data_IF_648822060549
#
_entry.id   IF_648822060549
#
_cell.length_a   1.000
_cell.length_b   1.000
_cell.length_c   1.000
_cell.angle_alpha   90.00
_cell.angle_beta   90.00
_cell.angle_gamma   90.00
#
_symmetry.space_group_name_H-M   'P 1'
#
loop_
_entity.id
_entity.type
_entity.pdbx_description
1 polymer ?
#
# COMPACT_ATOMS: atom_id res chain seq x y z
N UNK A 1 -0.82 0.72 -8.91
CA UNK A 1 -0.79 1.28 -9.97
C UNK A 1 -0.49 0.04 -11.35
N UNK A 2 0.49 -0.22 -11.02
CA UNK A 2 1.52 -1.29 -12.16
C UNK A 2 0.32 -2.22 -11.93
N UNK A 3 -0.42 -3.23 -11.37
CA UNK A 3 -1.33 -4.03 -11.29
C UNK A 3 -2.56 -3.87 -11.94
N UNK A 4 -3.31 -2.94 -11.81
CA UNK A 4 -4.65 -2.23 -12.19
C UNK A 4 -4.00 -1.91 -13.91
N UNK A 5 -3.16 -1.24 -14.09
CA UNK A 5 -2.47 -1.15 -15.76
C UNK A 5 -1.96 -2.55 -16.56
N UNK A 6 -2.23 -3.37 -15.60
CA UNK A 6 -1.23 -5.28 -16.61
C UNK A 6 0.03 -4.35 -17.10
N UNK A 7 0.82 -3.78 -15.80
CA UNK A 7 1.96 -3.56 -17.03
C UNK A 7 3.09 -4.93 -16.35
N UNK A 8 3.76 -5.07 -16.81
CA UNK A 8 4.76 -6.20 -17.07
C UNK A 8 6.08 -6.42 -16.30
N UNK A 9 5.75 -4.89 -15.99
CA UNK A 9 7.50 -4.51 -15.13
C UNK A 9 6.68 -3.45 -13.95
N UNK A 10 7.14 -3.26 -13.32
CA UNK A 10 7.05 -2.61 -11.74
C UNK A 10 8.49 -1.54 -11.90
N UNK A 11 8.80 -0.18 -12.14
CA UNK A 11 10.46 -0.16 -12.49
C UNK A 11 10.20 1.53 -11.27
N UNK A 12 11.37 1.48 -10.31
CA UNK A 12 11.24 2.90 -9.20
C UNK A 12 12.52 2.61 -9.22
N UNK A 13 13.18 3.97 -8.61
CA UNK A 13 14.11 4.46 -7.87
C UNK A 13 14.54 3.85 -6.10
N UNK A 14 15.12 3.05 -5.95
CA UNK A 14 15.18 2.80 -4.64
C UNK A 14 16.63 3.06 -3.91
N UNK A 15 16.82 4.31 -3.07
CA UNK A 15 18.09 4.01 -2.86
C UNK A 15 19.00 4.54 -3.84
N UNK A 16 18.84 5.13 -4.98
CA UNK A 16 19.99 5.73 -5.62
C UNK A 16 20.13 4.54 -6.99
N UNK A 17 19.44 3.73 -6.62
CA UNK A 17 19.68 2.00 -7.89
C UNK A 17 18.31 2.25 -8.62
N UNK A 18 18.20 1.61 -9.98
CA UNK A 18 17.13 0.83 -10.32
C UNK A 18 16.78 -0.19 -9.52
N UNK A 19 15.30 -0.52 -9.37
CA UNK A 19 14.64 -1.82 -8.85
C UNK A 19 13.46 -1.67 -9.90
N UNK A 20 13.38 -3.13 -10.52
CA UNK A 20 12.49 -3.79 -11.09
C UNK A 20 12.18 -5.12 -10.72
N UNK A 21 10.55 -5.43 -10.40
CA UNK A 21 10.59 -6.41 -10.12
C UNK A 21 8.71 -6.60 -11.22
N UNK A 22 8.11 -7.89 -11.34
CA UNK A 22 7.25 -8.54 -11.57
C UNK A 22 6.02 -7.93 -10.84
N UNK A 23 4.68 -6.80 -11.66
CA UNK A 23 3.72 -7.02 -11.13
C UNK A 23 3.08 -8.27 -10.18
N UNK A 24 3.19 -8.01 -8.70
CA UNK A 24 2.73 -8.97 -7.84
C UNK A 24 0.96 -9.09 -7.51
N UNK A 25 0.68 -9.64 -8.48
CA UNK A 25 -0.97 -9.28 -8.17
C UNK A 25 -1.94 -9.72 -7.04
N UNK A 26 -0.99 -10.43 -6.14
CA UNK A 26 -1.18 -10.77 -4.72
C UNK A 26 -1.29 -9.57 -4.31
N UNK A 27 -0.04 -8.99 -4.35
CA UNK A 27 0.43 -7.76 -3.53
C UNK A 27 -0.80 -6.98 -3.70
N UNK A 28 -1.61 -6.64 -4.73
CA UNK A 28 -2.21 -5.56 -5.18
C UNK A 28 -3.68 -6.33 -3.88
N UNK A 29 -4.48 -7.48 -4.23
CA UNK A 29 -5.13 -8.09 -2.98
C UNK A 29 -5.35 -7.89 -1.92
N UNK A 30 -3.73 -8.06 -1.32
CA UNK A 30 -3.55 -7.47 0.53
C UNK A 30 -3.87 -6.09 0.00
N UNK A 31 -3.61 -5.40 -0.47
CA UNK A 31 -3.59 -3.63 -0.41
C UNK A 31 -4.99 -4.05 0.01
N UNK A 32 -5.57 -4.26 -1.13
CA UNK A 32 -7.27 -4.40 -1.08
C UNK A 32 -7.81 -4.70 0.32
N UNK A 33 -7.96 -5.67 0.67
CA UNK A 33 -7.76 -6.02 2.23
C UNK A 33 -7.73 -5.38 2.95
N UNK A 34 -6.26 -4.62 3.22
CA UNK A 34 -6.05 -3.73 4.33
C UNK A 34 -6.92 -2.58 4.36
N UNK A 35 -7.42 -2.11 3.08
CA UNK A 35 -7.87 -0.94 3.01
C UNK A 35 -9.37 -1.10 3.34
N UNK A 36 -10.16 -2.46 2.77
CA UNK A 36 -11.33 -2.65 3.28
C UNK A 36 -11.23 -3.41 5.06
N UNK A 37 -10.40 -3.80 5.52
CA UNK A 37 -10.38 -3.73 6.95
C UNK A 37 -10.16 -2.91 7.83
N UNK A 38 -8.98 -1.52 6.94
CA UNK A 38 -9.05 -0.29 7.62
C UNK A 38 -10.23 0.89 7.82
N UNK A 39 -11.06 0.64 6.76
CA UNK A 39 -12.21 1.05 6.50
C UNK A 39 -13.40 0.55 7.59
N UNK A 40 -13.26 -0.65 8.03
CA UNK A 40 -14.31 -1.08 8.53
C UNK A 40 -14.08 -1.03 10.12
N UNK A 41 -12.70 -0.46 10.65
CA UNK A 41 -12.34 -0.23 12.36
C UNK A 41 -13.18 1.04 12.18
N UNK A 42 -13.72 0.99 13.54
CA UNK A 42 -14.51 1.90 14.80
C UNK A 42 -13.27 3.03 14.77
N UNK A 43 -13.48 4.07 15.14
CA UNK A 43 -13.45 5.43 15.17
C UNK A 43 -12.01 5.36 15.70
N UNK A 44 -11.62 4.83 17.14
CA UNK A 44 -10.85 4.72 18.22
C UNK A 44 -10.07 3.53 17.98
N UNK A 45 -10.19 2.63 17.12
CA UNK A 45 -9.06 1.39 16.56
C UNK A 45 -8.78 2.30 15.50
N UNK A 46 -9.38 3.21 14.96
CA UNK A 46 -8.49 3.23 13.72
C UNK A 46 -7.53 4.94 14.01
N UNK A 47 -7.72 5.53 14.86
CA UNK A 47 -7.29 6.30 15.76
C UNK A 47 -5.89 5.55 16.16
N UNK A 48 -5.88 4.75 16.73
CA UNK A 48 -4.26 3.55 16.84
C UNK A 48 -3.70 3.40 16.04
N UNK A 49 -4.15 2.75 15.07
CA UNK A 49 -3.73 2.42 13.99
C UNK A 49 -2.51 3.19 12.77
N UNK A 50 -3.64 4.64 13.20
CA UNK A 50 -2.76 5.71 12.64
C UNK A 50 -1.74 6.37 13.95
N UNK A 51 -1.66 6.17 15.30
CA UNK A 51 -0.87 6.37 16.01
C UNK A 51 0.46 5.85 15.85
N UNK A 52 0.40 4.46 15.16
CA UNK A 52 1.32 3.68 14.66
C UNK A 52 1.92 3.92 13.29
N UNK A 53 1.20 4.19 12.40
CA UNK A 53 1.63 4.59 11.05
C UNK A 53 2.22 6.04 10.41
N UNK A 54 1.60 7.09 11.27
CA UNK A 54 1.75 8.05 11.06
C UNK A 54 3.55 8.32 10.25
N UNK A 55 4.32 8.03 11.22
CA UNK A 55 5.44 8.37 11.21
C UNK A 55 6.49 7.60 9.88
N UNK A 56 5.68 6.70 9.63
CA UNK A 56 6.40 5.16 8.33
C UNK A 56 5.90 5.51 7.42
N UNK A 57 5.79 6.43 6.73
CA UNK A 57 5.02 7.22 5.59
C UNK A 57 4.38 6.42 4.84
N UNK A 58 3.63 5.20 5.12
CA UNK A 58 3.20 4.43 4.65
C UNK A 58 1.29 4.45 4.59
N UNK A 59 0.77 5.93 4.93
CA UNK A 59 -0.28 6.41 5.34
C UNK A 59 -0.72 6.36 4.51
N UNK A 60 -0.71 6.91 3.45
CA UNK A 60 -0.65 7.49 1.82
C UNK A 60 -1.31 6.21 1.01
N UNK A 61 -1.15 4.75 1.90
CA UNK A 61 -1.85 3.28 1.32
C UNK A 61 -2.80 3.09 1.37
N UNK A 62 -3.29 3.76 2.60
CA UNK A 62 -4.90 3.75 3.04
C UNK A 62 -5.79 5.26 2.59
N UNK A 63 -5.36 6.32 2.35
CA UNK A 63 -5.87 7.36 1.16
C UNK A 63 -6.64 6.65 0.15
N UNK A 64 -7.74 7.27 0.40
CA UNK A 64 -8.29 6.03 -1.22
C UNK A 64 -9.02 7.33 -2.56
#
# INVERSE_FOLDING_TARGET
>A
KAVMEKADKLEMELDGKPWVQNPFVYQAKCLQWLREAYAALEVADRSRVDGVLKDTGVMQLFEA
#
